data_IF_905644619434
#
_entry.id   IF_905644619434
#
_cell.length_a   1.000
_cell.length_b   1.000
_cell.length_c   1.000
_cell.angle_alpha   90.00
_cell.angle_beta   90.00
_cell.angle_gamma   90.00
#
_symmetry.space_group_name_H-M   'P 1'
#
loop_
_entity.id
_entity.type
_entity.pdbx_description
1 polymer ?
#
# COMPACT_ATOMS: atom_id res chain seq x y z
N UNK A 1 4.16 -14.33 -15.60
CA UNK A 1 5.67 -13.64 -15.63
C UNK A 1 5.51 -12.41 -15.46
N UNK A 2 6.16 -11.35 -16.44
CA UNK A 2 6.25 -9.85 -16.40
C UNK A 2 4.70 -8.96 -15.40
N UNK A 3 3.86 -9.56 -14.92
CA UNK A 3 2.81 -8.27 -14.32
C UNK A 3 3.29 -9.63 -12.63
N UNK A 4 4.20 -10.61 -12.51
CA UNK A 4 4.11 -11.13 -11.29
C UNK A 4 5.40 -10.48 -10.85
N UNK A 5 6.67 -10.40 -11.79
CA UNK A 5 7.67 -9.88 -11.70
C UNK A 5 7.92 -8.35 -10.96
N UNK A 6 6.58 -7.51 -11.55
CA UNK A 6 6.24 -6.09 -11.20
C UNK A 6 6.07 -6.09 -9.90
N UNK A 7 4.62 -6.81 -9.85
CA UNK A 7 4.10 -6.70 -8.19
C UNK A 7 5.44 -6.98 -7.57
N UNK A 8 6.20 -7.63 -7.55
CA UNK A 8 7.14 -8.49 -6.31
C UNK A 8 8.18 -7.32 -6.04
N UNK A 9 9.03 -6.74 -7.27
CA UNK A 9 9.58 -5.03 -7.42
C UNK A 9 8.70 -4.10 -6.76
N UNK A 10 7.03 -3.82 -7.05
CA UNK A 10 6.29 -3.00 -6.13
C UNK A 10 6.90 -3.45 -4.54
N UNK A 11 6.63 -4.54 -4.32
CA UNK A 11 6.09 -5.07 -3.02
C UNK A 11 7.97 -4.97 -2.66
N UNK A 12 8.84 -4.61 -3.13
CA UNK A 12 10.50 -4.45 -2.46
C UNK A 12 10.83 -3.11 -2.49
N UNK A 13 9.83 -2.43 -3.50
CA UNK A 13 10.18 -1.05 -3.38
C UNK A 13 9.55 -0.24 -2.30
N UNK A 14 7.98 -0.95 -1.55
CA UNK A 14 7.02 -0.21 -1.01
C UNK A 14 8.11 -0.36 0.95
N UNK A 15 8.49 -1.77 0.55
CA UNK A 15 9.02 -2.32 2.31
C UNK A 15 10.40 -1.63 2.72
N UNK A 16 11.17 -1.02 1.12
CA UNK A 16 12.57 -0.06 1.23
C UNK A 16 11.92 1.27 1.57
N UNK A 17 10.55 1.86 1.44
CA UNK A 17 10.25 3.06 1.49
C UNK A 17 9.44 2.97 3.29
N UNK A 18 8.83 1.99 3.67
CA UNK A 18 8.64 1.82 4.91
C UNK A 18 9.85 1.80 5.94
N UNK A 19 10.52 1.51 5.19
CA UNK A 19 12.27 1.21 6.10
C UNK A 19 12.70 2.61 6.48
N UNK A 20 12.91 3.20 4.99
CA UNK A 20 13.29 4.70 4.97
C UNK A 20 12.40 5.88 6.12
N UNK A 21 11.07 5.61 6.21
CA UNK A 21 10.28 6.25 6.61
C UNK A 21 10.35 5.91 8.86
N UNK A 22 11.15 4.81 8.87
CA UNK A 22 11.61 4.75 10.39
C UNK A 22 10.29 3.62 10.90
N UNK A 23 9.72 3.27 9.42
CA UNK A 23 8.48 1.71 10.57
C UNK A 23 8.71 1.04 11.39
N UNK A 24 8.26 0.42 12.57
CA UNK A 24 8.87 -0.49 13.37
C UNK A 24 8.71 -1.73 13.04
N UNK A 25 7.77 -2.39 11.76
CA UNK A 25 7.76 -3.46 11.23
C UNK A 25 7.82 -2.74 9.81
N UNK A 26 8.77 -2.67 8.97
CA UNK A 26 8.64 -1.90 7.60
C UNK A 26 8.33 -3.11 6.67
N UNK A 27 8.42 -4.38 6.70
CA UNK A 27 7.65 -5.34 6.06
C UNK A 27 6.19 -5.38 6.04
N UNK A 28 5.37 -5.84 7.23
CA UNK A 28 3.94 -5.48 7.38
C UNK A 28 3.81 -4.15 6.70
N UNK A 29 4.55 -2.83 6.67
CA UNK A 29 3.86 -1.75 6.50
C UNK A 29 3.93 -1.67 4.88
N UNK A 30 4.79 -2.20 4.58
CA UNK A 30 4.96 -2.59 2.88
C UNK A 30 3.62 -3.80 2.60
N UNK A 31 3.72 -4.21 2.79
CA UNK A 31 2.60 -5.61 2.42
C UNK A 31 1.22 -4.80 2.36
N UNK A 32 1.04 -4.02 3.83
CA UNK A 32 -0.38 -3.38 3.71
C UNK A 32 -0.51 -2.49 2.79
N UNK A 33 0.89 -1.30 2.43
CA UNK A 33 0.79 -0.89 1.13
C UNK A 33 0.34 -1.26 -0.20
N UNK A 34 0.77 -2.44 -0.06
CA UNK A 34 0.36 -3.32 -1.81
C UNK A 34 -0.89 -3.57 -1.60
N UNK A 35 -1.44 -4.26 -0.58
CA UNK A 35 -2.98 -4.61 -0.44
C UNK A 35 -3.81 -3.38 -1.01
N UNK A 36 -3.54 -2.18 -0.09
CA UNK A 36 -4.47 -1.11 -0.31
C UNK A 36 -4.44 -0.97 -1.89
N UNK A 37 -3.20 -0.48 -2.66
CA UNK A 37 -2.90 -0.36 -4.09
C UNK A 37 -3.90 -1.26 -5.18
N UNK A 38 -3.86 -2.90 -4.63
CA UNK A 38 -4.78 -3.79 -5.55
C UNK A 38 -5.95 -3.45 -5.07
N UNK A 39 -6.18 -3.01 -3.65
CA UNK A 39 -7.85 -3.25 -3.65
C UNK A 39 -8.31 -1.77 -4.19
N UNK A 40 -7.38 -0.78 -4.07
CA UNK A 40 -8.14 0.08 -4.39
C UNK A 40 -8.29 -0.27 -6.68
N UNK A 41 -7.31 -0.65 -6.77
CA UNK A 41 -7.42 -0.96 -8.53
C UNK A 41 -8.43 -1.82 -8.46
N UNK A 42 -9.07 -2.66 -8.41
CA UNK A 42 -10.13 -3.65 -8.20
C UNK A 42 -10.83 -2.84 -7.95
N UNK A 43 -11.32 -2.17 -6.78
CA UNK A 43 -12.51 -1.64 -6.17
C UNK A 43 -13.24 -0.48 -6.95
N UNK A 44 -11.82 0.24 -7.62
CA UNK A 44 -12.56 1.38 -9.00
C UNK A 44 -12.78 1.05 -9.87
N UNK A 45 -12.37 -0.08 -10.58
CA UNK A 45 -13.45 -1.05 -11.33
C UNK A 45 -14.57 -1.92 -11.01
N UNK A 46 -15.11 -1.49 -9.22
CA UNK A 46 -16.72 -2.55 -9.51
C UNK A 46 -17.17 -1.42 -9.05
N UNK A 47 -16.98 -0.35 -8.63
CA UNK A 47 -17.68 0.92 -7.61
C UNK A 47 -17.59 2.59 -8.03
N UNK A 48 -16.99 2.53 -9.19
CA UNK A 48 -16.64 4.03 -10.21
C UNK A 48 -16.42 5.09 -8.95
N UNK A 49 -16.42 5.88 -9.42
CA UNK A 49 -16.44 7.31 -8.56
C UNK A 49 -17.22 7.59 -7.65
N UNK A 50 -16.66 7.61 -6.57
CA UNK A 50 -17.22 8.16 -4.88
C UNK A 50 -16.92 6.40 -4.25
N UNK A 51 -16.77 5.53 -4.80
CA UNK A 51 -16.82 4.37 -4.22
C UNK A 51 -15.45 3.56 -3.42
N UNK A 52 -15.31 2.66 -3.20
CA UNK A 52 -14.58 2.77 -1.40
C UNK A 52 -13.00 2.96 -1.84
N UNK A 53 -12.49 2.98 -2.84
CA UNK A 53 -10.93 3.60 -3.89
C UNK A 53 -10.61 5.11 -3.09
N UNK A 54 -11.54 6.30 -2.83
CA UNK A 54 -11.70 7.13 -2.77
C UNK A 54 -11.10 7.47 -1.43
N UNK A 55 -11.08 6.50 -0.62
CA UNK A 55 -10.65 6.59 0.50
C UNK A 55 -8.46 5.78 0.94
N UNK A 56 -8.16 5.45 -0.21
CA UNK A 56 -7.42 4.37 -0.21
C UNK A 56 -5.96 5.81 -0.18
N UNK A 57 -6.05 7.48 -0.24
CA UNK A 57 -5.01 7.99 0.10
C UNK A 57 -4.91 8.06 1.63
N UNK A 58 -6.21 8.58 2.40
CA UNK A 58 -6.31 8.37 3.59
C UNK A 58 -5.83 7.26 4.20
N UNK A 59 -6.35 6.25 3.97
CA UNK A 59 -5.91 4.90 4.08
C UNK A 59 -4.55 4.30 4.45
N UNK A 60 -4.22 4.75 3.66
CA UNK A 60 -2.59 4.95 3.58
C UNK A 60 -1.68 5.55 4.39
N UNK A 61 -2.20 6.95 4.27
CA UNK A 61 -1.59 7.84 5.55
C UNK A 61 -1.59 7.39 6.74
N UNK A 62 -3.04 6.83 7.27
CA UNK A 62 -3.34 6.27 8.90
C UNK A 62 -2.47 4.97 8.93
N UNK A 63 -2.21 4.22 7.52
CA UNK A 63 -1.70 2.99 8.43
C UNK A 63 -0.08 3.75 8.37
N UNK A 64 0.80 4.10 7.78
CA UNK A 64 2.03 4.24 7.58
C UNK A 64 1.98 5.38 9.10
N UNK A 65 1.35 5.83 10.04
CA UNK A 65 1.15 6.73 10.63
C UNK A 65 1.03 6.14 11.89
N UNK A 66 0.19 5.14 12.07
CA UNK A 66 0.08 3.98 13.08
C UNK A 66 1.69 3.18 13.06
N UNK A 67 2.50 2.88 12.02
CA UNK A 67 3.30 2.19 11.47
C UNK A 67 4.58 2.54 11.90
N UNK A 68 5.08 4.28 12.37
CA UNK A 68 6.10 4.60 12.49
C UNK A 68 6.37 4.44 13.85
N UNK A 69 7.60 4.25 14.44
CA UNK A 69 8.33 4.78 15.84
C UNK A 69 8.06 5.83 16.34
N UNK A 70 7.46 6.19 17.40
CA UNK A 70 7.39 7.41 18.10
C UNK A 70 8.18 7.80 18.60
#
# INVERSE_FOLDING_TARGET
VVSENNKIELRRRLRAMAAAMGAADSDTLGDGLLLLIEGAYISGQLFGLGGPAAAVARNADLLIEASLKK
#
